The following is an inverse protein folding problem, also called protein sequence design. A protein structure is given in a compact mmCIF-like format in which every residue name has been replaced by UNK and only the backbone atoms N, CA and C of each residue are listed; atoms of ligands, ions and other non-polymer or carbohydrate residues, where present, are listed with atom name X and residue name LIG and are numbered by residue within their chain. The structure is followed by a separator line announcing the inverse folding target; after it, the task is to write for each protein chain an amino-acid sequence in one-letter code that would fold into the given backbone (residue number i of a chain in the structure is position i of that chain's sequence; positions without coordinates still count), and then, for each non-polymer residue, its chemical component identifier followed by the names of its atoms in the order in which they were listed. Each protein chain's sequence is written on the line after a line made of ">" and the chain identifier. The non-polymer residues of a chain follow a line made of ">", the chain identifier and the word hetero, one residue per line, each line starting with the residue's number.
data_IF_906013884293
#
_entry.id   IF_906013884293
#
_cell.length_a   1.000
_cell.length_b   1.000
_cell.length_c   1.000
_cell.angle_alpha   90.00
_cell.angle_beta   90.00
_cell.angle_gamma   90.00
#
_symmetry.space_group_name_H-M   'P 1'
#
loop_
_entity.id
_entity.type
_entity.pdbx_description
1 polymer ?
#
# COMPACT_ATOMS: atom_id res chain seq x y z
N UNK A 1 -9.56 -1.42 15.22
CA UNK A 1 -10.60 -1.96 14.93
C UNK A 1 -11.43 -1.33 16.13
N UNK A 2 -11.88 -0.32 16.78
CA UNK A 2 -12.58 0.79 17.22
C UNK A 2 -13.37 0.16 18.52
N UNK A 3 -12.95 -1.19 19.10
CA UNK A 3 -13.31 -1.78 20.04
C UNK A 3 -12.59 -2.78 20.44
N UNK A 4 -12.48 -3.13 22.28
CA UNK A 4 -11.26 -3.99 22.68
C UNK A 4 -12.14 -5.47 22.34
N UNK A 5 -13.52 -5.28 22.40
CA UNK A 5 -13.84 -6.60 21.92
C UNK A 5 -13.63 -7.50 20.54
N UNK A 6 -13.54 -6.39 19.40
CA UNK A 6 -12.72 -7.12 17.73
C UNK A 6 -10.76 -6.80 18.19
N UNK A 7 -10.39 -6.51 18.72
CA UNK A 7 -9.16 -6.18 19.42
C UNK A 7 -8.58 -7.88 19.53
N UNK A 8 -9.40 -7.92 20.76
CA UNK A 8 -9.07 -9.23 21.65
C UNK A 8 -9.63 -10.53 20.19
N UNK A 9 -10.90 -10.53 19.28
CA UNK A 9 -10.99 -11.32 18.98
C UNK A 9 -10.35 -11.32 17.77
N UNK A 10 -9.27 -10.59 17.18
CA UNK A 10 -8.30 -10.39 15.75
C UNK A 10 -6.96 -11.35 16.61
N UNK A 11 -6.40 -10.40 17.54
CA UNK A 11 -5.11 -10.58 18.02
C UNK A 11 -5.14 -11.48 19.35
N UNK A 12 -6.36 -12.05 19.81
CA UNK A 12 -6.49 -12.94 20.87
C UNK A 12 -5.97 -12.12 21.80
N UNK A 13 -5.34 -10.69 22.13
CA UNK A 13 -5.03 -10.03 23.54
C UNK A 13 -5.33 -8.67 23.13
N UNK A 14 -5.47 -8.05 24.53
CA UNK A 14 -5.28 -6.67 24.14
C UNK A 14 -4.00 -5.76 24.54
N UNK A 15 -3.36 -6.75 24.99
CA UNK A 15 -2.09 -6.08 25.62
C UNK A 15 -0.80 -6.49 24.05
N UNK A 16 -0.51 -4.98 23.81
CA UNK A 16 0.17 -4.55 23.07
C UNK A 16 1.60 -5.61 22.75
N UNK A 17 2.56 -5.97 24.02
CA UNK A 17 3.63 -7.20 24.12
C UNK A 17 2.97 -8.68 23.22
N UNK A 18 1.25 -8.32 23.31
CA UNK A 18 1.28 -10.27 22.41
C UNK A 18 1.28 -9.75 21.24
N UNK A 19 0.56 -8.42 20.76
CA UNK A 19 0.91 -8.35 19.19
C UNK A 19 2.62 -7.92 18.80
N UNK A 20 3.24 -7.59 19.32
CA UNK A 20 4.24 -7.45 19.25
C UNK A 20 5.48 -9.01 18.98
N UNK A 21 4.95 -10.00 19.89
CA UNK A 21 5.20 -11.16 19.98
C UNK A 21 4.75 -12.19 18.60
N UNK A 22 3.68 -11.98 18.29
CA UNK A 22 3.03 -12.23 17.39
C UNK A 22 3.72 -11.88 15.98
N UNK A 23 3.77 -10.54 15.68
CA UNK A 23 4.72 -10.09 14.72
C UNK A 23 6.17 -10.64 14.67
N UNK A 24 6.83 -10.76 15.14
CA UNK A 24 8.06 -11.23 15.85
C UNK A 24 7.94 -12.96 15.40
N UNK A 25 6.85 -13.71 15.74
CA UNK A 25 6.71 -15.04 15.59
C UNK A 25 6.32 -14.92 13.96
N UNK A 26 5.74 -13.97 13.35
CA UNK A 26 5.69 -14.22 11.93
C UNK A 26 6.81 -13.90 11.21
N UNK A 27 7.99 -13.20 11.45
CA UNK A 27 9.22 -12.70 11.34
C UNK A 27 10.09 -13.90 10.97
N UNK A 28 9.62 -14.76 11.68
CA UNK A 28 10.62 -15.80 12.10
C UNK A 28 10.31 -17.24 10.90
N UNK A 29 9.11 -17.26 11.02
CA UNK A 29 8.38 -17.87 9.82
C UNK A 29 8.57 -17.36 8.59
N UNK A 30 8.70 -16.35 8.26
CA UNK A 30 9.18 -15.73 7.05
C UNK A 30 10.68 -15.95 6.93
N UNK A 31 11.30 -16.28 7.66
CA UNK A 31 12.71 -16.52 7.44
C UNK A 31 12.70 -17.62 6.78
N UNK A 32 12.45 -18.85 7.29
CA UNK A 32 12.19 -20.42 6.74
C UNK A 32 12.20 -19.77 5.29
N UNK A 33 11.47 -18.96 4.39
CA UNK A 33 11.47 -19.52 3.21
C UNK A 33 12.41 -18.24 2.22
N UNK A 34 13.35 -17.82 3.20
CA UNK A 34 14.48 -17.30 2.93
C UNK A 34 14.12 -15.78 2.09
N UNK A 35 13.38 -14.93 2.29
CA UNK A 35 12.89 -13.66 1.63
C UNK A 35 13.85 -12.65 1.00
N UNK A 36 13.97 -12.70 -0.51
CA UNK A 36 14.70 -10.97 -0.79
C UNK A 36 14.59 -9.90 -0.30
N UNK A 37 13.01 -9.64 0.02
CA UNK A 37 12.66 -8.97 0.83
C UNK A 37 11.63 -9.23 1.37
N UNK A 38 11.02 -8.54 2.36
CA UNK A 38 9.52 -8.07 2.83
C UNK A 38 8.74 -6.86 2.61
N UNK A 39 7.36 -6.94 2.50
CA UNK A 39 6.45 -6.12 2.31
C UNK A 39 5.52 -5.60 4.02
N UNK A 40 5.93 -4.10 3.84
CA UNK A 40 5.13 -3.57 5.21
C UNK A 40 4.06 -2.61 4.87
N UNK A 41 2.80 -2.68 4.49
CA UNK A 41 1.74 -1.27 4.55
C UNK A 41 1.66 -0.70 5.83
N UNK A 42 2.16 0.58 5.26
CA UNK A 42 2.45 1.51 6.08
C UNK A 42 1.19 2.48 6.08
N UNK A 43 -0.15 2.16 6.49
CA UNK A 43 -1.43 3.04 6.82
C UNK A 43 -2.23 2.40 8.29
N UNK A 44 -3.27 3.50 8.00
CA UNK A 44 -4.25 3.25 9.51
C UNK A 44 -5.21 4.20 8.97
N UNK A 45 -6.73 3.62 8.92
CA UNK A 45 -7.81 3.75 8.71
C UNK A 45 -8.98 3.06 10.15
N UNK A 46 -9.88 3.27 10.64
CA UNK A 46 -11.11 3.17 10.82
C UNK A 46 -12.20 3.15 9.98
N UNK A 47 -12.69 1.53 10.44
CA UNK A 47 -14.29 1.30 9.18
C UNK A 47 -15.07 2.44 9.04
N UNK A 48 -15.12 3.11 9.98
CA UNK A 48 -16.09 4.30 10.17
C UNK A 48 -15.74 5.55 9.33
N UNK A 49 -14.69 5.60 8.88
CA UNK A 49 -14.11 6.25 8.39
C UNK A 49 -13.69 6.47 6.63
N UNK A 50 -13.79 5.38 6.12
CA UNK A 50 -13.84 5.01 4.75
C UNK A 50 -14.51 5.35 3.93
N UNK A 51 -16.07 5.42 3.92
CA UNK A 51 -16.67 6.17 3.32
C UNK A 51 -16.65 7.85 3.22
N UNK A 52 -15.83 8.38 3.97
CA UNK A 52 -16.32 9.85 4.14
C UNK A 52 -14.71 10.39 3.87
N UNK A 53 -13.84 9.22 4.15
CA UNK A 53 -12.50 9.62 3.95
C UNK A 53 -12.41 10.83 5.02
N UNK A 54 -12.92 11.21 6.02
CA UNK A 54 -12.56 11.93 7.72
C UNK A 54 -11.69 10.76 8.06
N UNK A 55 -10.23 11.14 8.58
CA UNK A 55 -9.69 10.55 9.17
C UNK A 55 -9.31 11.24 10.43
N UNK A 56 -9.15 10.27 11.42
CA UNK A 56 -8.89 10.76 13.05
C UNK A 56 -7.41 10.43 13.19
N UNK A 57 -6.41 10.34 11.99
CA UNK A 57 -5.00 10.15 12.64
C UNK A 57 -4.70 10.91 11.09
N UNK A 58 -3.17 11.60 11.08
CA UNK A 58 -2.45 12.40 9.64
C UNK A 58 -1.44 11.16 9.15
N UNK A 59 -1.15 11.66 8.55
CA UNK A 59 0.39 10.50 7.78
C UNK A 59 1.20 10.64 8.46
N UNK A 60 1.69 11.55 9.48
CA UNK A 60 3.05 11.69 10.93
C UNK A 60 2.28 10.82 11.71
N UNK A 61 1.27 10.68 12.43
CA UNK A 61 0.74 9.70 13.18
C UNK A 61 0.84 8.36 12.57
N UNK A 62 0.46 8.01 12.07
CA UNK A 62 1.11 6.96 11.29
C UNK A 62 2.07 6.19 11.35
N UNK A 63 2.92 7.07 10.72
CA UNK A 63 4.77 6.94 10.02
C UNK A 63 5.11 6.76 11.59
N UNK A 64 4.82 7.92 12.45
CA UNK A 64 6.01 7.47 14.14
C UNK A 64 5.19 6.16 14.30
N UNK A 65 4.05 6.08 14.49
CA UNK A 65 3.68 4.22 15.18
C UNK A 65 3.95 3.46 14.59
N UNK A 66 4.39 3.54 13.02
CA UNK A 66 5.47 2.57 12.27
C UNK A 66 6.20 2.20 12.06
N UNK A 67 7.52 3.10 12.95
CA UNK A 67 9.04 3.53 13.55
C UNK A 67 8.77 3.01 14.77
N UNK A 68 7.97 3.18 15.68
CA UNK A 68 7.97 1.98 17.02
C UNK A 68 8.27 1.12 16.90
N UNK A 69 6.97 0.62 16.55
CA UNK A 69 6.22 -0.80 15.98
C UNK A 69 7.65 -1.99 15.11
N UNK A 70 8.27 -1.11 14.28
CA UNK A 70 9.07 -1.15 13.20
C UNK A 70 10.47 -2.07 14.38
N UNK A 71 10.60 -0.86 14.95
CA UNK A 71 11.76 -0.66 15.76
C UNK A 71 11.92 -1.75 16.98
N UNK A 72 10.34 -2.26 16.99
CA UNK A 72 10.56 -3.31 17.99
C UNK A 72 10.66 -4.88 17.64
N UNK A 73 10.32 -4.82 16.62
CA UNK A 73 10.57 -6.29 15.66
C UNK A 73 11.83 -6.20 14.62
N UNK A 74 13.14 -5.14 14.56
CA UNK A 74 13.79 -5.32 13.37
C UNK A 74 14.80 -6.27 13.55
N UNK A 75 15.24 -6.65 15.24
CA UNK A 75 15.69 -7.83 15.64
C UNK A 75 15.56 -9.54 14.91
N UNK A 76 14.24 -9.08 14.48
CA UNK A 76 13.38 -10.53 13.71
C UNK A 76 13.25 -10.27 12.08
N UNK A 77 13.58 -9.54 11.90
CA UNK A 77 14.11 -9.27 10.03
C UNK A 77 14.88 -9.94 9.91
N UNK A 78 14.73 -10.76 8.62
CA UNK A 78 15.79 -11.70 8.10
C UNK A 78 17.23 -10.98 7.85
N UNK A 79 18.44 -11.60 8.41
CA UNK A 79 19.59 -11.09 8.08
C UNK A 79 19.93 -11.25 6.45
N UNK A 80 20.11 -10.19 5.94
CA UNK A 80 20.08 -10.20 4.12
C UNK A 80 19.00 -9.40 3.73
N UNK A 81 17.56 -9.87 4.49
CA UNK A 81 16.40 -9.58 3.46
C UNK A 81 16.19 -7.73 3.78
N UNK A 82 15.35 -7.24 2.99
CA UNK A 82 14.99 -6.09 2.47
C UNK A 82 13.84 -5.54 3.00
N UNK A 83 13.61 -4.66 4.02
CA UNK A 83 12.29 -4.49 4.51
C UNK A 83 11.96 -2.97 3.64
N UNK A 84 10.86 -3.55 2.78
CA UNK A 84 10.02 -2.41 1.84
C UNK A 84 8.89 -1.88 2.37
N UNK A 85 8.93 -0.62 2.09
CA UNK A 85 7.52 -0.07 2.90
C UNK A 85 6.83 0.23 1.53
N UNK A 86 5.58 -0.23 2.01
CA UNK A 86 4.43 0.28 0.70
C UNK A 86 3.82 1.25 1.25
N UNK A 87 3.19 2.40 0.35
CA UNK A 87 2.20 3.30 0.39
C UNK A 87 0.82 2.41 0.21
N UNK A 88 -0.08 3.06 1.30
CA UNK A 88 -1.48 3.47 0.74
C UNK A 88 -2.30 4.63 0.21
N UNK A 89 -3.32 4.53 0.12
CA UNK A 89 -4.36 5.95 0.31
C UNK A 89 -5.17 6.41 1.29
N UNK A 90 -4.56 6.02 2.40
CA UNK A 90 -5.12 6.06 3.67
C UNK A 90 -3.71 6.46 4.38
N UNK A 91 -4.46 7.39 5.53
CA UNK A 91 -3.14 8.03 6.21
C UNK A 91 -2.01 7.09 6.47
N UNK A 92 -0.86 8.04 6.52
CA UNK A 92 0.70 6.82 6.57
C UNK A 92 1.75 7.13 5.74
N UNK A 93 1.99 6.19 4.73
CA UNK A 93 2.97 6.73 3.51
C UNK A 93 2.21 6.61 2.41
N UNK A 94 1.22 7.71 2.03
CA UNK A 94 0.73 8.09 1.16
C UNK A 94 1.89 9.23 -0.11
N UNK A 95 3.00 9.41 0.38
CA UNK A 95 3.86 9.91 -0.85
C UNK A 95 3.46 11.58 -1.16
N UNK A 96 2.47 12.14 -0.60
CA UNK A 96 2.09 13.46 -1.20
C UNK A 96 2.82 14.33 0.32
N UNK A 97 3.92 14.14 1.08
CA UNK A 97 4.32 14.61 2.04
C UNK A 97 6.02 13.61 1.79
N UNK A 98 6.84 13.97 0.76
CA UNK A 98 8.51 13.24 0.81
C UNK A 98 8.98 13.09 2.07
N UNK A 99 8.78 14.05 2.40
CA UNK A 99 9.67 14.05 4.29
C UNK A 99 9.43 13.04 4.99
N UNK A 100 7.78 12.99 4.83
CA UNK A 100 7.40 11.72 5.69
C UNK A 100 8.25 10.28 5.69
N UNK A 101 8.38 10.24 4.06
CA UNK A 101 8.79 8.98 3.70
C UNK A 101 10.31 8.43 4.06
N UNK A 102 11.24 10.02 4.28
CA UNK A 102 12.33 10.57 4.73
C UNK A 102 12.55 10.01 5.84
N UNK A 103 11.25 10.65 6.99
CA UNK A 103 11.56 10.43 8.19
C UNK A 103 11.63 8.71 8.81
N UNK A 104 10.55 8.29 8.16
CA UNK A 104 10.38 6.57 7.92
C UNK A 104 11.69 6.15 7.65
N UNK A 105 12.49 5.93 6.84
CA UNK A 105 13.29 5.53 6.08
C UNK A 105 14.81 5.97 7.21
N UNK A 106 15.06 6.87 7.79
CA UNK A 106 16.27 7.60 8.66
C UNK A 106 15.53 6.94 10.17
N UNK A 107 14.77 6.94 10.54
CA UNK A 107 14.29 6.30 12.10
C UNK A 107 13.72 5.17 11.93
N UNK A 108 14.07 4.42 10.88
CA UNK A 108 13.52 2.59 11.36
C UNK A 108 15.08 2.29 11.31
N UNK A 109 15.55 1.58 12.74
CA UNK A 109 16.61 0.93 13.30
C UNK A 109 16.83 -0.25 11.97
N UNK A 110 16.10 -0.37 10.91
CA UNK A 110 16.66 -1.82 9.79
C UNK A 110 17.41 -1.32 9.10
N UNK A 111 18.66 -1.84 9.00
CA UNK A 111 19.94 -1.37 7.96
C UNK A 111 19.56 -1.34 6.37
N UNK A 112 18.42 -2.02 5.98
CA UNK A 112 18.19 -2.93 4.25
C UNK A 112 16.49 -2.43 4.66
N UNK A 113 16.47 -1.28 4.37
CA UNK A 113 14.88 -0.71 3.96
C UNK A 113 14.69 -0.08 2.85
N UNK A 114 13.60 -0.31 2.48
CA UNK A 114 13.55 0.97 0.68
C UNK A 114 12.08 0.97 1.30
N UNK A 115 11.66 2.05 -0.51
CA UNK A 115 9.93 1.45 -0.65
C UNK A 115 10.13 0.29 -1.66
N UNK A 116 8.29 0.07 -1.64
CA UNK A 116 7.57 -0.72 -2.80
C UNK A 116 6.62 0.39 -3.04
N UNK A 117 7.10 0.59 -4.31
CA UNK A 117 6.30 1.63 -4.71
C UNK A 117 4.61 0.68 -5.62
N UNK A 118 3.82 1.25 -4.71
CA UNK A 118 2.42 0.74 -5.04
C UNK A 118 1.46 1.54 -6.58
N UNK A 119 1.36 1.62 -7.53
CA UNK A 119 0.90 2.23 -8.20
C UNK A 119 -0.71 2.71 -8.64
N UNK A 120 -1.10 1.65 -8.12
CA UNK A 120 -3.12 1.87 -7.76
C UNK A 120 -3.12 2.26 -6.64
N UNK A 121 -2.64 1.90 -5.28
CA UNK A 121 -2.29 2.79 -3.88
C UNK A 121 -2.16 3.99 -4.38
N UNK A 122 -1.27 4.35 -4.99
CA UNK A 122 -0.66 5.69 -5.08
C UNK A 122 -1.84 6.57 -5.98
N UNK A 123 -2.36 6.13 -6.82
CA UNK A 123 -3.57 6.60 -7.97
C UNK A 123 -5.18 7.08 -6.80
N UNK A 124 -4.79 5.95 -5.83
CA UNK A 124 -5.79 6.34 -4.73
C UNK A 124 -6.22 7.80 -4.47
N UNK A 125 -4.70 8.33 -3.85
CA UNK A 125 -4.93 9.30 -2.86
C UNK A 125 -5.56 10.63 -4.12
N UNK A 126 -5.55 10.36 -5.31
CA UNK A 126 -6.13 11.45 -6.51
C UNK A 126 -7.18 10.95 -7.00
N UNK A 127 -8.59 11.76 -6.53
CA UNK A 127 -9.56 11.22 -6.77
C UNK A 127 -9.91 12.02 -8.08
N UNK A 128 -9.32 12.79 -8.83
CA UNK A 128 -9.64 12.95 -10.04
C UNK A 128 -9.07 12.71 -11.39
N UNK A 129 -7.97 11.80 -11.17
CA UNK A 129 -8.10 11.01 -12.04
C UNK A 129 -8.98 10.18 -12.92
N UNK A 130 -9.29 9.87 -14.68
CA UNK A 130 -9.98 9.69 -15.48
C UNK A 130 -9.29 8.37 -16.25
N UNK A 131 -8.29 8.33 -16.58
CA UNK A 131 -7.54 7.63 -17.61
C UNK A 131 -5.47 7.53 -16.95
N UNK A 132 -5.73 6.00 -17.97
CA UNK A 132 -4.28 5.58 -17.35
C UNK A 132 -3.32 6.57 -17.65
N UNK A 133 -3.73 7.18 -18.38
CA UNK A 133 -2.24 8.64 -19.08
C UNK A 133 -2.20 9.35 -17.81
N UNK A 134 -3.14 9.77 -17.31
CA UNK A 134 -3.41 11.03 -16.52
C UNK A 134 -3.15 10.10 -14.99
N UNK A 135 -3.36 8.83 -14.80
CA UNK A 135 -2.69 8.17 -13.53
C UNK A 135 -0.73 7.70 -13.38
N UNK A 136 -0.71 7.27 -14.69
CA UNK A 136 0.84 7.44 -15.58
C UNK A 136 1.81 8.51 -15.11
N UNK A 137 0.95 9.72 -15.50
CA UNK A 137 1.57 11.07 -15.11
C UNK A 137 1.58 11.86 -13.74
N UNK A 138 0.85 11.16 -13.27
CA UNK A 138 0.91 11.63 -11.54
C UNK A 138 1.46 10.99 -10.98
N UNK A 139 2.00 9.33 -11.42
CA UNK A 139 3.29 8.30 -10.65
C UNK A 139 4.45 9.02 -10.93
N UNK A 140 4.92 9.04 -12.38
CA UNK A 140 5.53 10.13 -12.22
C UNK A 140 6.19 11.52 -11.59
N UNK A 141 5.21 12.49 -11.56
CA UNK A 141 5.26 13.64 -10.72
C UNK A 141 5.31 13.23 -9.41
N UNK A 142 4.58 12.24 -9.15
CA UNK A 142 5.06 12.14 -7.13
C UNK A 142 6.59 11.43 -7.21
N UNK A 143 6.57 10.28 -8.13
CA UNK A 143 7.99 9.89 -7.86
C UNK A 143 9.21 11.27 -7.70
N UNK A 144 8.60 11.53 -8.60
CA UNK A 144 10.12 13.11 -9.10
C UNK A 144 9.84 13.61 -7.48
N UNK A 145 9.05 13.73 -7.06
CA UNK A 145 8.90 14.91 -5.65
C UNK A 145 9.17 14.14 -4.37
N UNK A 146 9.84 12.91 -4.44
CA UNK A 146 10.61 11.80 -3.69
C UNK A 146 12.13 12.30 -3.55
N UNK A 147 12.66 12.77 -4.67
CA UNK A 147 14.16 13.10 -4.75
C UNK A 147 15.06 11.69 -4.37
N UNK A 148 15.67 11.97 -3.04
CA UNK A 148 16.46 11.15 -2.41
C UNK A 148 15.93 9.62 -2.21
N UNK A 149 13.94 9.97 -1.27
CA UNK A 149 13.46 8.65 -1.30
C UNK A 149 13.30 7.87 -2.67
N UNK A 150 13.58 8.39 -3.88
CA UNK A 150 13.05 8.29 -4.97
C UNK A 150 14.31 6.85 -5.14
N UNK A 151 15.09 6.85 -4.52
CA UNK A 151 16.70 6.15 -5.52
C UNK A 151 16.36 5.19 -4.10
N UNK A 152 15.57 4.76 -3.28
CA UNK A 152 15.58 3.86 -2.33
C UNK A 152 13.72 3.25 -2.73
N UNK A 153 13.61 3.18 -4.02
CA UNK A 153 12.25 2.26 -4.67
C UNK A 153 12.90 1.51 -5.23
N UNK A 154 12.77 0.19 -4.26
CA UNK A 154 13.58 -1.22 -4.75
C UNK A 154 12.51 -1.92 -5.82
N UNK A 155 11.24 -1.71 -4.99
CA UNK A 155 9.85 -2.08 -5.80
C UNK A 155 9.01 -1.49 -6.71
N UNK A 156 8.31 -1.96 -7.43
CA UNK A 156 7.23 -1.83 -8.16
C UNK A 156 6.13 -2.85 -7.91
N UNK A 157 4.95 -2.78 -7.15
CA UNK A 157 3.49 -2.89 -7.45
C UNK A 157 2.64 -2.66 -8.77
N UNK A 158 2.60 -3.06 -10.15
CA UNK A 158 2.39 -2.31 -10.82
C UNK A 158 0.73 -3.10 -11.65
N UNK A 159 0.11 -2.13 -10.91
CA UNK A 159 -1.82 -1.87 -11.79
C UNK A 159 -1.80 -0.52 -11.65
N UNK A 160 -3.09 -0.80 -12.03
CA UNK A 160 -3.88 0.78 -12.38
C UNK A 160 -5.20 0.37 -11.01
N UNK A 161 -6.12 1.54 -10.49
CA UNK A 161 -6.91 1.94 -9.69
C UNK A 161 -7.58 3.09 -10.05
N UNK A 162 -8.50 3.36 -10.78
CA UNK A 162 -8.84 4.70 -11.80
C UNK A 162 -10.13 4.67 -10.77
N UNK A 163 -10.79 5.34 -9.24
CA UNK A 163 -11.43 5.12 -9.15
C UNK A 163 -12.40 6.04 -7.94
N UNK A 164 -11.70 7.43 -8.61
CA UNK A 164 -12.20 8.40 -8.07
C UNK A 164 -13.49 8.55 -8.00
N UNK A 165 -14.42 7.99 -8.92
CA UNK A 165 -15.92 8.60 -9.30
C UNK A 165 -16.72 7.71 -8.14
N UNK A 166 -16.40 6.37 -8.26
CA UNK A 166 -16.62 5.59 -7.03
C UNK A 166 -16.94 5.93 -5.82
N UNK A 167 -15.22 6.99 -5.58
CA UNK A 167 -15.18 6.97 -3.75
C UNK A 167 -16.17 8.34 -3.92
N UNK A 168 -16.19 9.52 -4.52
CA UNK A 168 -17.15 10.65 -4.53
C UNK A 168 -18.60 10.15 -4.33
N UNK A 169 -18.58 9.31 -5.31
CA UNK A 169 -20.61 8.77 -5.22
C UNK A 169 -20.57 8.04 -3.46
N UNK A 170 -20.03 7.16 -3.16
CA UNK A 170 -19.58 6.82 -2.06
C UNK A 170 -19.59 7.69 -0.49
N UNK A 171 -19.11 8.66 -0.80
CA UNK A 171 -18.27 9.82 -0.07
C UNK A 171 -20.09 10.67 0.30
N UNK A 172 -20.37 10.91 -1.05
CA UNK A 172 -21.97 11.82 -0.85
C UNK A 172 -23.09 10.55 -0.19
N UNK A 173 -23.06 9.09 -0.79
CA UNK A 173 -24.10 8.89 -0.40
C UNK A 173 -24.21 8.50 1.58
N UNK A 174 -23.11 8.45 2.08
CA UNK A 174 -22.74 8.17 3.48
C UNK A 174 -22.29 9.54 4.07
N UNK A 175 -22.43 10.71 3.43
CA UNK A 175 -22.10 12.04 3.96
C UNK A 175 -22.14 11.77 5.28
N UNK A 176 -23.76 11.77 5.88
CA UNK A 176 -24.27 11.39 7.50
C UNK A 176 -23.76 10.41 8.20
N UNK A 177 -23.14 9.43 7.72
CA UNK A 177 -23.08 8.18 8.59
C UNK A 177 -21.66 7.80 9.11
N UNK A 178 -21.64 7.54 10.49
CA UNK A 178 -20.33 7.99 11.33
C UNK A 178 -19.99 6.45 11.69
N UNK A 179 -21.02 5.15 11.34
CA UNK A 179 -21.07 4.11 11.85
C UNK A 179 -19.61 3.41 11.28
N UNK A 180 -19.37 2.19 12.04
CA UNK A 180 -18.33 1.43 11.54
C UNK A 180 -19.14 0.45 10.67
N UNK A 181 -18.44 0.28 9.59
CA UNK A 181 -18.62 -0.75 8.69
C UNK A 181 -18.71 -2.15 9.12
N UNK A 182 -19.10 -2.75 8.82
CA UNK A 182 -18.89 -4.49 9.14
C UNK A 182 -18.13 -4.91 8.05
N UNK A 183 -17.32 -6.11 8.19
CA UNK A 183 -16.17 -7.13 7.44
C UNK A 183 -16.89 -6.79 5.76
N UNK A 184 -17.69 -7.56 5.64
CA UNK A 184 -18.41 -7.36 3.78
C UNK A 184 -18.67 -5.81 3.41
N UNK A 185 -19.02 -4.86 3.74
CA UNK A 185 -18.83 -3.48 3.77
C UNK A 185 -17.92 -2.62 3.36
N UNK A 186 -16.65 -3.62 4.40
CA UNK A 186 -15.53 -2.75 4.22
C UNK A 186 -14.68 -3.64 3.04
N UNK A 187 -14.59 -4.70 3.13
CA UNK A 187 -14.18 -5.31 1.87
C UNK A 187 -14.66 -5.29 0.58
N UNK A 188 -15.44 -5.01 0.36
CA UNK A 188 -16.77 -4.22 -0.74
C UNK A 188 -16.07 -3.14 -0.98
N UNK A 189 -16.15 -2.43 -0.37
CA UNK A 189 -15.79 -0.79 -0.88
C UNK A 189 -14.22 -1.00 -1.11
N UNK A 190 -13.28 -1.55 0.10
CA UNK A 190 -11.61 -1.77 -0.39
C UNK A 190 -11.50 -2.01 -2.09
N UNK A 191 -12.50 -3.07 -2.28
CA UNK A 191 -11.96 -4.21 -3.49
C UNK A 191 -12.76 -2.96 -4.97
N UNK A 192 -13.78 -2.11 -4.48
CA UNK A 192 -13.86 -1.27 -5.56
C UNK A 192 -13.10 0.01 -5.95
N UNK A 193 -12.51 0.05 -4.94
CA UNK A 193 -11.46 1.58 -4.50
C UNK A 193 -10.11 0.95 -5.08
N UNK A 194 -9.64 0.34 -4.65
CA UNK A 194 -8.42 -0.90 -5.65
C UNK A 194 -9.01 -1.61 -6.26
N UNK A 195 -8.43 -1.24 -7.27
CA UNK A 195 -9.53 -2.41 -8.47
C UNK A 195 -8.45 -3.25 -8.73
N UNK A 196 -7.14 -3.31 -8.59
CA UNK A 196 -5.85 -4.27 -9.14
C UNK A 196 -6.20 -4.81 -10.52
N UNK A 197 -5.92 -3.56 -11.68
CA UNK A 197 -6.73 -3.93 -12.98
C UNK A 197 -5.02 -3.63 -13.74
N UNK A 198 -5.16 -4.59 -14.63
CA UNK A 198 -3.79 -4.54 -15.51
C UNK A 198 -4.01 -2.85 -16.41
N UNK A 199 -2.59 -2.37 -16.47
CA UNK A 199 -2.51 -1.56 -17.42
C UNK A 199 -2.95 -2.07 -19.21
N UNK A 200 -3.53 -1.33 -19.54
CA UNK A 200 -3.84 -1.49 -21.26
C UNK A 200 -2.97 -0.73 -22.50
N UNK A 201 -2.26 0.30 -21.74
CA UNK A 201 -2.06 1.14 -22.64
C UNK A 201 -0.35 0.97 -22.21
N UNK A 202 0.53 2.23 -23.23
CA UNK A 202 2.31 2.14 -23.04
C UNK A 202 2.53 3.46 -21.89
N UNK A 203 1.11 3.91 -20.52
CA UNK A 203 1.30 4.20 -19.46
C UNK A 203 2.06 3.19 -18.61
N UNK A 204 1.86 2.43 -18.80
CA UNK A 204 2.63 1.25 -17.66
C UNK A 204 4.30 0.93 -18.14
N UNK A 205 4.72 1.37 -19.25
CA UNK A 205 5.98 1.15 -19.66
C UNK A 205 6.33 2.17 -19.49
N UNK A 206 5.73 3.98 -19.44
CA UNK A 206 6.05 4.98 -18.91
C UNK A 206 6.83 4.59 -17.53
N UNK A 207 5.80 4.43 -16.51
CA UNK A 207 6.08 4.24 -15.33
C UNK A 207 7.13 3.34 -15.26
N UNK A 208 7.50 2.79 -15.47
CA UNK A 208 8.90 1.64 -15.70
C UNK A 208 9.86 2.07 -16.14
N UNK A 209 9.87 2.79 -16.87
CA UNK A 209 10.85 3.47 -17.77
C UNK A 209 12.14 4.86 -16.46
N UNK A 210 10.56 5.10 -15.74
CA UNK A 210 11.19 6.44 -14.75
C UNK A 210 11.76 5.58 -13.34
N UNK A 211 10.82 5.05 -12.71
CA UNK A 211 10.97 4.06 -11.60
C UNK A 211 11.97 3.60 -11.77
N UNK A 212 12.69 2.55 -12.85
CA UNK A 212 13.58 1.41 -12.66
C UNK A 212 13.72 0.66 -11.98
N UNK A 213 12.77 -0.16 -10.97
CA UNK A 213 12.40 -1.13 -10.05
C UNK A 213 13.92 -2.04 -9.96
N UNK A 214 14.16 -2.54 -8.43
CA UNK A 214 15.02 -4.04 -8.73
C UNK A 214 13.61 -5.12 -9.12
N UNK A 215 12.90 -5.22 -7.94
CA UNK A 215 11.85 -5.91 -8.41
C UNK A 215 10.52 -5.44 -9.01
N UNK A 216 10.05 -6.55 -9.84
CA UNK A 216 8.22 -5.87 -10.62
C UNK A 216 7.44 -6.96 -10.90
N UNK A 217 6.05 -6.35 -9.80
CA UNK A 217 5.41 -7.72 -9.22
C UNK A 217 4.27 -6.90 -10.37
N UNK A 218 3.34 -7.86 -10.90
CA UNK A 218 1.79 -7.45 -11.52
C UNK A 218 1.16 -8.13 -10.48
N UNK A 219 0.69 -6.96 -9.80
CA UNK A 219 -0.37 -7.30 -8.78
C UNK A 219 -1.86 -6.75 -9.07
N UNK A 220 -2.65 -7.86 -9.64
CA UNK A 220 -4.04 -8.57 -9.78
C UNK A 220 -5.11 -8.98 -9.06
N UNK A 221 -6.13 -8.50 -8.96
CA UNK A 221 -7.13 -9.55 -8.32
C UNK A 221 -7.80 -10.11 -9.78
N UNK A 222 -7.82 -11.46 -9.36
CA UNK A 222 -7.87 -12.48 -10.31
C UNK A 222 -9.45 -13.48 -9.67
N UNK A 223 -10.10 -13.57 -10.93
CA UNK A 223 -11.36 -14.43 -10.39
C UNK A 223 -10.87 -16.14 -11.03
N UNK A 224 -10.14 -16.05 -11.50
CA UNK A 224 -9.24 -17.66 -12.05
C UNK A 224 -7.97 -17.52 -12.59
N UNK A 225 -7.39 -18.52 -12.82
CA UNK A 225 -6.17 -18.36 -13.44
C UNK A 225 -6.09 -18.23 -15.11
N UNK A 226 -7.06 -18.59 -15.17
CA UNK A 226 -7.09 -17.99 -16.96
C UNK A 226 -7.58 -16.62 -17.04
N UNK A 227 -8.23 -16.03 -15.82
CA UNK A 227 -7.78 -14.34 -15.56
C UNK A 227 -7.24 -13.66 -15.48
N UNK A 228 -6.19 -14.41 -14.47
CA UNK A 228 -4.70 -13.68 -14.18
C UNK A 228 -3.78 -13.97 -15.04
N UNK A 229 -3.59 -15.16 -16.05
CA UNK A 229 -3.13 -15.16 -17.18
C UNK A 229 -3.19 -13.97 -18.16
N UNK A 230 -4.27 -13.97 -18.44
CA UNK A 230 -5.05 -12.61 -19.13
C UNK A 230 -4.72 -11.39 -19.07
N UNK A 231 -4.74 -11.35 -17.78
CA UNK A 231 -4.33 -9.83 -16.90
C UNK A 231 -2.49 -9.51 -17.24
N UNK A 232 -1.70 -10.77 -16.96
CA UNK A 232 -0.70 -11.00 -17.28
C UNK A 232 -0.17 -10.69 -18.59
N UNK A 233 -0.64 -10.95 -19.29
CA UNK A 233 -0.74 -10.74 -21.03
C UNK A 233 -1.26 -9.57 -21.67
N UNK A 234 -2.00 -8.78 -20.75
CA UNK A 234 -2.87 -7.80 -20.90
C UNK A 234 -1.58 -6.47 -20.97
N UNK A 235 -0.94 -6.48 -19.49
CA UNK A 235 -0.12 -5.41 -18.78
C UNK A 235 1.33 -6.01 -19.63
N UNK A 236 1.76 -7.34 -20.05
CA UNK A 236 3.16 -7.36 -20.55
C UNK A 236 2.90 -6.83 -22.19
N UNK A 237 1.70 -7.00 -23.04
CA UNK A 237 1.63 -5.93 -24.03
C UNK A 237 1.64 -4.43 -23.97
N UNK A 238 0.80 -3.74 -23.05
CA UNK A 238 1.13 -2.59 -22.25
C UNK A 238 2.67 -2.20 -22.09
N UNK A 239 3.66 -2.83 -21.50
CA UNK A 239 4.99 -2.86 -21.60
C UNK A 239 5.80 -2.78 -22.50
N UNK A 240 4.97 -3.85 -23.79
CA UNK A 240 5.75 -3.55 -25.20
C UNK A 240 6.64 -4.95 -24.76
N UNK A 241 6.60 -5.59 -24.15
CA UNK A 241 7.02 -7.34 -23.59
C UNK A 241 5.93 -8.31 -24.32
N UNK A 242 6.62 -9.04 -25.30
CA UNK A 242 5.72 -10.41 -25.50
C UNK A 242 6.20 -11.03 -25.01
#
# INVERSE_FOLDING_TARGET
>A
FGSEEKIRAYYGSLHVSDWIAAWKENLRRAAECEPEYLVFHVAHNRTSEMYRRKFSSTDEDVIRATIELVNEIAAEIPHGCRLLFENLWWPGLTFRHPHLAAMLLEQVCCPNTGVMLDTGHLMNTNLDLRCEAEGAAYVEKIYHSLGEVGKRVYGLHLHQSISGTYVREMMYRHAGECRPLDWQEAMDYVTHVDRHEPFRTEAARRILDVVQPDYLVHEFCQRSRADWEQKIRTQRLALGAL
#
